data_IF_013866455995
#
_entry.id   IF_013866455995
#
_cell.length_a   1.000
_cell.length_b   1.000
_cell.length_c   1.000
_cell.angle_alpha   90.00
_cell.angle_beta   90.00
_cell.angle_gamma   90.00
#
_symmetry.space_group_name_H-M   'P 1'
#
loop_
_entity.id
_entity.type
_entity.pdbx_description
1 polymer ?
#
# COMPACT_ATOMS: atom_id res chain seq x y z
N UNK A 1 48.42 0.59 20.40
CA UNK A 1 47.97 0.48 18.65
C UNK A 1 46.82 1.48 18.65
N UNK A 2 47.00 2.29 16.96
CA UNK A 2 45.33 3.48 16.58
C UNK A 2 45.01 2.34 15.80
N UNK A 3 43.63 2.01 16.51
CA UNK A 3 42.53 1.58 15.82
C UNK A 3 41.80 1.91 14.86
N UNK A 4 42.21 1.33 13.55
CA UNK A 4 41.41 2.57 11.86
C UNK A 4 40.25 2.53 12.28
N UNK A 5 40.03 3.95 11.68
CA UNK A 5 38.78 4.58 12.04
C UNK A 5 37.49 3.74 10.66
N UNK A 6 36.56 3.87 11.25
CA UNK A 6 35.40 2.94 10.78
C UNK A 6 34.94 3.58 9.26
N UNK A 7 35.71 3.07 8.35
CA UNK A 7 34.88 3.58 6.86
C UNK A 7 33.30 3.43 6.95
N UNK A 8 33.73 4.48 6.72
CA UNK A 8 31.70 4.78 6.03
C UNK A 8 31.55 3.82 4.60
N UNK A 9 31.21 3.35 4.89
CA UNK A 9 30.66 2.54 3.42
C UNK A 9 29.49 3.29 2.64
N UNK A 10 30.50 3.67 1.24
CA UNK A 10 29.34 4.81 0.61
C UNK A 10 27.79 4.30 0.46
N UNK A 11 26.65 4.77 0.19
CA UNK A 11 25.38 4.07 -0.25
C UNK A 11 25.52 3.32 -1.50
N UNK A 12 25.72 2.65 -1.63
CA UNK A 12 25.59 1.65 -2.81
C UNK A 12 24.33 2.20 -3.53
N UNK A 13 24.46 2.78 -4.95
CA UNK A 13 23.08 3.10 -5.27
C UNK A 13 21.90 1.92 -5.73
N UNK A 14 22.61 0.74 -5.56
CA UNK A 14 21.58 -0.18 -5.87
C UNK A 14 20.58 -0.74 -4.33
N UNK A 15 21.28 0.23 -3.29
CA UNK A 15 20.35 -0.04 -1.76
C UNK A 15 19.63 0.92 -2.20
N UNK A 16 20.01 2.44 -2.15
CA UNK A 16 19.21 3.41 -2.31
C UNK A 16 18.00 3.40 -3.05
N UNK A 17 18.11 2.73 -4.71
CA UNK A 17 17.09 2.13 -5.41
C UNK A 17 16.07 1.03 -4.50
N UNK A 18 16.66 0.44 -4.03
CA UNK A 18 15.81 -0.57 -3.18
C UNK A 18 15.05 -0.08 -2.56
N UNK A 19 15.20 0.44 -1.57
CA UNK A 19 15.17 1.69 -0.34
C UNK A 19 13.40 2.35 -1.13
N UNK A 20 14.05 2.89 -1.68
CA UNK A 20 13.03 4.00 -2.88
C UNK A 20 11.73 2.82 -3.32
N UNK A 21 12.32 1.61 -3.83
CA UNK A 21 11.26 0.85 -4.73
C UNK A 21 10.21 0.28 -3.10
N UNK A 22 11.38 0.01 -2.06
CA UNK A 22 10.30 -0.50 -0.54
C UNK A 22 9.61 0.61 -0.25
N UNK A 23 10.05 1.76 0.02
CA UNK A 23 8.82 2.65 0.15
C UNK A 23 7.84 2.99 -0.42
N UNK A 24 7.90 3.26 -1.71
CA UNK A 24 6.99 3.38 -2.67
C UNK A 24 6.35 2.33 -2.60
N UNK A 25 6.57 0.65 -2.25
CA UNK A 25 5.58 -0.43 -2.09
C UNK A 25 4.96 -0.61 -0.37
N UNK A 26 5.17 0.01 0.60
CA UNK A 26 4.62 0.77 1.71
C UNK A 26 3.64 1.58 1.37
N UNK A 27 4.07 2.74 0.63
CA UNK A 27 2.59 3.32 0.41
C UNK A 27 1.90 3.44 -0.04
N UNK A 28 1.79 2.53 -1.50
CA UNK A 28 0.56 1.59 -2.17
C UNK A 28 0.06 0.73 -0.93
N UNK A 29 0.60 -0.25 -0.80
CA UNK A 29 -0.12 -0.87 0.48
C UNK A 29 -0.94 -0.03 1.44
N UNK A 30 0.14 1.23 1.83
CA UNK A 30 -1.26 1.68 3.19
C UNK A 30 -1.98 2.71 2.07
N UNK A 31 -1.80 3.08 0.72
CA UNK A 31 -3.11 3.70 0.53
C UNK A 31 -4.03 2.79 0.20
N UNK A 32 -4.08 1.43 -0.69
CA UNK A 32 -4.53 0.16 -0.79
C UNK A 32 -5.61 0.15 0.73
N UNK A 33 -5.24 0.08 1.50
CA UNK A 33 -5.45 -0.36 3.04
C UNK A 33 -6.68 1.13 3.40
N UNK A 34 -6.24 2.29 3.34
CA UNK A 34 -7.05 3.32 3.55
C UNK A 34 -7.98 3.16 2.66
N UNK A 35 -8.07 2.90 1.08
CA UNK A 35 -9.23 2.54 -0.05
C UNK A 35 -10.11 1.42 0.99
N UNK A 36 -9.18 0.49 1.14
CA UNK A 36 -9.96 -0.81 1.47
C UNK A 36 -11.15 -0.12 2.95
N UNK A 37 -10.54 0.18 3.21
CA UNK A 37 -11.49 0.85 4.51
C UNK A 37 -12.08 1.97 4.83
N UNK A 38 -11.94 2.30 3.21
CA UNK A 38 -13.12 3.14 2.92
C UNK A 38 -14.33 2.90 2.23
N UNK A 39 -14.02 1.55 1.73
CA UNK A 39 -14.91 1.04 1.48
C UNK A 39 -15.58 0.41 2.70
N UNK A 40 -15.16 -0.57 3.07
CA UNK A 40 -15.94 -1.12 4.46
C UNK A 40 -16.99 0.38 4.72
N UNK A 41 -16.34 1.16 5.25
CA UNK A 41 -16.80 2.45 5.76
C UNK A 41 -18.25 2.54 5.18
N UNK A 42 -17.96 2.96 4.00
CA UNK A 42 -18.88 3.12 2.95
C UNK A 42 -20.40 2.25 2.92
N UNK A 43 -19.97 1.09 3.35
CA UNK A 43 -21.32 0.07 3.65
C UNK A 43 -21.88 0.49 5.15
N UNK A 44 -20.56 0.72 5.92
CA UNK A 44 -21.68 1.09 7.10
C UNK A 44 -22.50 2.44 7.53
N UNK A 45 -23.52 1.92 7.82
CA UNK A 45 -23.63 3.29 8.00
C UNK A 45 -24.01 4.29 9.06
N UNK A 46 -22.64 3.88 9.99
CA UNK A 46 -22.06 4.97 11.00
C UNK A 46 -20.55 5.41 10.48
N UNK A 47 -20.34 5.52 9.80
CA UNK A 47 -18.93 5.36 9.43
C UNK A 47 -18.41 7.25 8.97
N UNK A 48 -17.50 7.75 9.15
CA UNK A 48 -16.84 9.06 9.90
C UNK A 48 -17.13 9.64 8.06
N UNK A 49 -17.51 10.76 7.88
CA UNK A 49 -17.57 11.20 7.13
C UNK A 49 -16.25 11.22 5.30
N UNK A 50 -15.12 11.76 6.23
CA UNK A 50 -13.95 11.61 5.42
C UNK A 50 -13.68 9.66 5.25
N UNK A 51 -14.44 8.67 5.69
CA UNK A 51 -13.85 7.18 5.45
C UNK A 51 -14.80 7.40 4.52
N UNK A 52 -15.69 7.77 3.87
CA UNK A 52 -16.79 7.75 3.04
C UNK A 52 -16.32 8.28 1.72
N UNK A 53 -15.26 9.93 1.92
CA UNK A 53 -14.88 10.16 0.78
C UNK A 53 -14.01 9.53 0.35
N UNK A 54 -12.96 8.61 1.39
CA UNK A 54 -12.09 7.46 0.62
C UNK A 54 -12.87 6.46 0.23
N UNK A 55 -13.84 6.20 0.55
CA UNK A 55 -14.73 4.78 0.16
C UNK A 55 -15.36 5.48 -1.50
N UNK A 56 -15.55 6.75 -1.69
CA UNK A 56 -15.83 7.09 -3.03
C UNK A 56 -14.65 7.15 -3.86
N UNK A 57 -13.30 7.48 -3.21
CA UNK A 57 -12.40 7.23 -4.48
C UNK A 57 -12.31 5.99 -4.43
N UNK A 58 -12.24 5.03 -3.58
CA UNK A 58 -11.92 3.20 -3.97
C UNK A 58 -12.69 3.18 -4.96
N UNK A 59 -14.26 3.40 -5.14
CA UNK A 59 -15.31 2.92 -6.03
C UNK A 59 -15.18 3.57 -7.19
N UNK A 60 -14.95 4.58 -7.75
CA UNK A 60 -14.77 5.38 -8.68
C UNK A 60 -13.48 4.47 -9.46
N UNK A 61 -12.33 4.04 -8.20
CA UNK A 61 -11.02 3.52 -9.22
C UNK A 61 -11.57 2.01 -9.35
N UNK A 62 -12.07 1.03 -8.89
CA UNK A 62 -12.35 -0.07 -9.00
C UNK A 62 -13.16 -0.29 -9.81
N UNK A 63 -14.29 0.80 -10.74
CA UNK A 63 -14.86 0.90 -11.54
C UNK A 63 -14.35 1.21 -12.76
N UNK A 64 -13.30 2.16 -12.79
CA UNK A 64 -12.44 2.39 -13.54
C UNK A 64 -11.30 1.23 -14.40
N UNK A 65 -11.04 0.49 -13.13
CA UNK A 65 -10.55 -1.38 -13.52
C UNK A 65 -11.16 -2.50 -14.11
N UNK A 66 -12.74 -1.70 -14.49
CA UNK A 66 -13.41 -2.90 -14.59
C UNK A 66 -14.40 -3.68 -13.52
N UNK A 67 -14.46 -3.41 -12.77
CA UNK A 67 -14.37 -4.20 -11.50
C UNK A 67 -16.00 -3.41 -10.74
N UNK A 68 -16.38 -2.28 -11.88
CA UNK A 68 -18.14 -1.53 -11.27
C UNK A 68 -19.02 -2.43 -11.06
N UNK A 69 -19.40 -3.66 -11.70
CA UNK A 69 -20.20 -4.71 -11.65
C UNK A 69 -20.45 -5.88 -10.38
N UNK A 70 -18.95 -6.00 -9.66
CA UNK A 70 -18.91 -6.29 -8.82
C UNK A 70 -19.46 -5.55 -7.15
N UNK A 71 -20.35 -6.46 -6.17
CA UNK A 71 -20.59 -6.09 -4.93
C UNK A 71 -19.69 -5.36 -4.29
N UNK A 72 -19.76 -4.02 -3.49
CA UNK A 72 -18.99 -3.34 -2.86
C UNK A 72 -17.87 -4.53 -1.61
N UNK A 73 -18.58 -5.74 -1.13
CA UNK A 73 -17.95 -6.19 -0.35
C UNK A 73 -17.00 -7.14 -1.32
N UNK A 74 -16.74 -7.13 -2.59
CA UNK A 74 -16.34 -8.13 -3.54
C UNK A 74 -15.12 -7.62 -3.80
N UNK A 75 -15.52 -5.91 -4.29
CA UNK A 75 -14.14 -4.95 -4.74
C UNK A 75 -13.48 -4.90 -3.08
N UNK A 76 -13.84 -5.03 -2.03
CA UNK A 76 -12.88 -4.89 -0.71
C UNK A 76 -12.08 -5.78 -0.53
N UNK A 77 -12.74 -7.13 -0.49
CA UNK A 77 -12.03 -8.61 -0.62
C UNK A 77 -10.37 -8.23 -1.68
N UNK A 78 -11.02 -8.02 -3.10
CA UNK A 78 -9.85 -8.09 -3.89
C UNK A 78 -8.88 -6.42 -3.97
N UNK A 79 -9.01 -5.67 -3.38
CA UNK A 79 -8.53 -4.92 -2.60
C UNK A 79 -7.61 -5.33 -1.79
N UNK A 80 -7.94 -5.82 -0.58
CA UNK A 80 -7.50 -6.73 0.32
C UNK A 80 -6.42 -7.68 -0.15
N UNK A 81 -6.90 -8.47 -1.22
CA UNK A 81 -6.12 -9.61 -1.84
C UNK A 81 -4.89 -8.69 -2.09
N UNK A 82 -4.91 -7.72 -3.19
CA UNK A 82 -4.04 -6.83 -4.16
C UNK A 82 -2.71 -6.50 -3.04
N UNK A 83 -3.81 -5.68 -1.51
CA UNK A 83 -2.99 -4.98 -0.72
C UNK A 83 -1.75 -6.81 0.21
N UNK A 84 -2.45 -7.54 0.14
CA UNK A 84 -1.51 -8.65 0.72
C UNK A 84 -0.33 -8.96 -0.08
N UNK A 85 -0.88 -9.12 -1.53
CA UNK A 85 0.36 -9.13 -2.47
C UNK A 85 1.47 -8.45 -2.41
N UNK A 86 0.78 -7.02 -2.85
CA UNK A 86 2.01 -6.05 -2.10
C UNK A 86 2.68 -6.04 -0.91
N UNK A 87 2.08 -6.00 -0.19
CA UNK A 87 3.06 -6.44 1.14
C UNK A 87 3.87 -7.54 1.12
N UNK A 88 3.83 -8.46 0.62
CA UNK A 88 4.18 -9.68 0.72
C UNK A 88 5.64 -9.50 -0.49
N UNK A 89 5.54 -8.97 -1.57
CA UNK A 89 5.96 -7.97 -2.40
C UNK A 89 7.16 -6.83 -1.72
N UNK A 90 6.46 -6.18 -1.00
CA UNK A 90 7.30 -5.18 -0.28
C UNK A 90 8.63 -5.82 0.69
N UNK A 91 7.76 -7.19 1.17
CA UNK A 91 8.71 -7.78 1.91
C UNK A 91 9.69 -8.90 1.89
N UNK A 92 9.72 -9.47 0.41
CA UNK A 92 10.28 -9.94 -0.59
C UNK A 92 11.79 -8.86 -0.87
N UNK A 93 11.03 -7.58 -1.15
CA UNK A 93 11.97 -6.69 -1.41
C UNK A 93 12.87 -6.18 -0.53
N UNK A 94 12.97 -6.58 0.79
CA UNK A 94 13.42 -5.21 1.74
C UNK A 94 15.11 -5.67 1.81
N UNK A 95 15.72 -5.14 2.17
CA UNK A 95 16.94 -5.22 1.95
C UNK A 95 17.51 -6.02 2.94
N UNK A 96 18.37 -6.95 2.36
CA UNK A 96 19.10 -7.89 3.50
C UNK A 96 20.67 -7.03 3.94
#
# INVERSE_FOLDING_TARGET
MPSAPPVARAPSWPRVLLLLLCALLLLATAALALLSLGLFSSLASNGPLWLRSLGVVAATLTASAGLGGLSGVAQAFTLMLLTSGVAALAAFVKPR
#
